data_IF_298305961993
#
_entry.id   IF_298305961993
#
_cell.length_a   1.000
_cell.length_b   1.000
_cell.length_c   1.000
_cell.angle_alpha   90.00
_cell.angle_beta   90.00
_cell.angle_gamma   90.00
#
_symmetry.space_group_name_H-M   'P 1'
#
loop_
_entity.id
_entity.type
_entity.pdbx_description
1 polymer ?
#
# COMPACT_ATOMS: atom_id res chain seq x y z
N UNK A 1 4.41 -9.22 2.42
CA UNK A 1 3.98 -8.23 2.99
C UNK A 1 3.54 -6.58 2.54
N UNK A 2 2.34 -6.29 3.58
CA UNK A 2 1.89 -5.30 2.94
C UNK A 2 1.85 -4.03 3.87
N UNK A 3 2.30 -2.52 3.44
CA UNK A 3 2.27 -1.79 4.31
C UNK A 3 1.77 -0.33 3.71
N UNK A 4 0.81 -0.35 5.21
CA UNK A 4 -0.43 0.38 5.45
C UNK A 4 0.06 2.03 5.99
N UNK A 5 0.54 2.92 5.43
CA UNK A 5 0.88 4.17 5.66
C UNK A 5 -0.22 4.93 6.94
N UNK A 6 -0.51 5.74 7.39
CA UNK A 6 -1.04 6.04 7.94
C UNK A 6 -0.99 7.14 9.47
N UNK A 7 -1.88 8.73 8.93
CA UNK A 7 -1.62 9.70 9.34
C UNK A 7 -2.78 9.77 9.88
N UNK A 8 -2.93 10.73 11.10
CA UNK A 8 -4.32 11.11 11.75
C UNK A 8 -5.75 10.52 10.99
N UNK A 9 -5.48 8.90 11.20
CA UNK A 9 -6.80 8.23 10.76
C UNK A 9 -7.63 7.41 11.60
N UNK A 10 -7.83 7.92 12.95
CA UNK A 10 -7.99 7.54 14.38
C UNK A 10 -9.68 7.33 13.47
N UNK A 11 -10.23 8.11 13.22
CA UNK A 11 -11.90 8.16 12.67
C UNK A 11 -12.42 7.60 11.36
N UNK A 12 -10.84 7.26 10.12
CA UNK A 12 -11.23 6.75 9.25
C UNK A 12 -10.84 5.33 9.23
N UNK A 13 -9.76 4.85 9.80
CA UNK A 13 -9.13 3.27 9.76
C UNK A 13 -10.49 2.43 9.73
N UNK A 14 -10.30 1.88 9.03
CA UNK A 14 -11.32 0.51 8.69
C UNK A 14 -10.66 -0.50 9.40
N UNK A 15 -10.30 -0.28 10.72
CA UNK A 15 -9.62 -1.80 10.82
C UNK A 15 -10.15 -2.91 11.22
N UNK A 16 -11.78 -3.01 10.86
CA UNK A 16 -12.37 -4.33 10.79
C UNK A 16 -12.09 -4.93 9.46
N UNK A 17 -11.96 -4.35 7.83
CA UNK A 17 -11.74 -4.87 7.06
C UNK A 17 -10.21 -5.25 7.25
N UNK A 18 -9.31 -4.61 7.78
CA UNK A 18 -7.87 -5.58 7.72
C UNK A 18 -7.77 -6.84 8.93
N UNK A 19 -8.52 -6.74 9.79
CA UNK A 19 -8.60 -7.84 10.63
C UNK A 19 -9.33 -9.16 9.80
N UNK A 20 -10.66 -8.89 9.32
CA UNK A 20 -11.41 -9.86 8.76
C UNK A 20 -9.96 -10.44 7.26
N UNK A 21 -9.44 -9.52 6.86
CA UNK A 21 -8.70 -9.89 5.92
C UNK A 21 -7.57 -10.44 6.62
N UNK A 22 -7.11 -10.17 7.39
CA UNK A 22 -5.46 -11.15 7.93
C UNK A 22 -6.31 -12.68 8.35
N UNK A 23 -7.51 -12.47 9.03
CA UNK A 23 -7.83 -13.95 9.32
C UNK A 23 -8.43 -14.92 8.27
N UNK A 24 -8.71 -14.38 7.12
CA UNK A 24 -8.81 -14.70 5.79
C UNK A 24 -7.50 -15.49 5.17
N UNK A 25 -6.56 -14.79 4.69
CA UNK A 25 -5.65 -14.79 4.32
C UNK A 25 -4.32 -14.95 5.05
N UNK A 26 -3.93 -16.31 5.45
CA UNK A 26 -2.87 -16.35 6.63
C UNK A 26 -1.28 -16.18 6.14
N UNK A 27 -1.03 -15.81 4.64
CA UNK A 27 0.01 -15.46 3.73
C UNK A 27 0.63 -14.01 3.52
N UNK A 28 -0.07 -12.82 4.24
CA UNK A 28 -0.01 -11.88 4.74
C UNK A 28 0.69 -11.11 6.02
N UNK A 29 1.67 -10.67 5.86
CA UNK A 29 2.18 -9.55 7.31
C UNK A 29 1.84 -7.94 7.23
N UNK A 30 0.98 -7.59 7.42
CA UNK A 30 0.42 -6.15 7.68
C UNK A 30 1.44 -4.99 8.22
N UNK A 31 1.86 -3.83 8.16
CA UNK A 31 2.77 -3.58 8.41
C UNK A 31 2.60 -1.65 8.54
N UNK A 32 1.73 -1.19 9.66
CA UNK A 32 1.22 -0.11 9.67
C UNK A 32 2.03 1.24 10.20
N UNK A 33 1.80 1.92 9.62
CA UNK A 33 3.19 3.03 9.79
C UNK A 33 2.41 3.94 10.28
N UNK A 34 2.78 4.29 11.35
CA UNK A 34 2.23 5.81 11.93
C UNK A 34 3.37 6.85 11.41
N UNK A 35 2.81 8.02 10.74
CA UNK A 35 3.44 8.77 10.55
C UNK A 35 3.50 10.03 11.27
N UNK A 36 3.57 10.08 12.41
CA UNK A 36 4.03 10.98 13.57
C UNK A 36 2.30 11.66 13.65
N UNK A 37 1.39 10.80 13.88
CA UNK A 37 -0.13 11.43 14.03
C UNK A 37 -0.13 12.36 14.92
N UNK A 38 -0.97 13.25 15.32
CA UNK A 38 -1.60 13.87 16.53
C UNK A 38 -2.37 13.45 17.07
N UNK A 39 -3.49 13.09 16.78
CA UNK A 39 -4.42 12.04 16.73
C UNK A 39 -4.33 10.71 17.47
N UNK A 40 -5.30 9.32 18.37
CA UNK A 40 -5.54 8.67 18.73
C UNK A 40 -5.27 7.45 17.68
N UNK A 41 -4.57 7.78 16.54
CA UNK A 41 -4.26 7.24 15.18
C UNK A 41 -3.17 5.78 16.17
N UNK A 42 -2.04 6.14 16.59
CA UNK A 42 -1.24 4.90 17.40
C UNK A 42 -2.02 4.54 17.76
N UNK A 43 -2.89 4.44 19.05
CA UNK A 43 -3.59 3.80 20.05
C UNK A 43 -4.48 2.54 19.23
N UNK A 44 -5.33 3.61 18.43
CA UNK A 44 -6.14 2.35 17.13
C UNK A 44 -5.26 1.28 16.78
N UNK A 45 -3.91 1.60 16.33
CA UNK A 45 -3.11 0.80 15.20
C UNK A 45 -2.77 -0.53 16.69
N UNK A 46 -2.47 -0.22 17.58
CA UNK A 46 -1.91 -0.69 19.11
C UNK A 46 -2.63 -1.27 19.16
N UNK A 47 -4.32 -1.31 19.35
CA UNK A 47 -5.37 -2.36 19.45
C UNK A 47 -5.45 -3.20 18.48
N UNK A 48 -5.50 -2.85 16.93
CA UNK A 48 -5.54 -3.61 16.23
C UNK A 48 -4.70 -4.81 16.01
N UNK A 49 -3.23 -4.46 16.55
CA UNK A 49 -1.65 -5.48 16.26
C UNK A 49 -2.54 -6.38 17.69
N UNK A 50 -2.94 -6.13 18.90
CA UNK A 50 -3.17 -6.24 20.19
C UNK A 50 -3.47 -8.31 19.59
N UNK A 51 -2.62 -8.96 19.92
CA UNK A 51 -3.49 -10.58 19.89
C UNK A 51 -3.34 -11.27 17.99
N UNK A 52 -2.65 -10.21 17.89
CA UNK A 52 -1.91 -10.15 16.14
C UNK A 52 -0.37 -10.31 15.56
N UNK A 53 0.45 -10.33 16.43
CA UNK A 53 1.46 -9.45 16.65
C UNK A 53 1.97 -10.33 15.77
N UNK A 54 1.72 -11.98 15.25
CA UNK A 54 2.54 -12.56 14.47
C UNK A 54 2.47 -11.97 13.16
N UNK A 55 1.53 -11.52 12.79
CA UNK A 55 0.31 -10.80 11.04
C UNK A 55 0.62 -9.60 11.09
N UNK A 56 0.67 -8.86 12.26
CA UNK A 56 0.38 -6.84 12.30
C UNK A 56 1.26 -6.74 12.49
N UNK A 57 2.54 -5.51 12.22
CA UNK A 57 3.62 -4.48 13.06
C UNK A 57 2.61 -3.22 12.76
N UNK A 58 3.53 -2.80 14.09
CA UNK A 58 3.24 -0.97 14.39
C UNK A 58 4.53 -0.29 14.09
N UNK A 59 4.63 0.46 12.73
CA UNK A 59 6.01 1.25 12.89
C UNK A 59 5.26 2.82 13.49
N UNK A 60 6.43 3.16 14.75
CA UNK A 60 5.97 4.37 14.60
C UNK A 60 7.27 5.46 14.37
N UNK A 61 6.55 6.92 13.57
CA UNK A 61 7.75 7.69 13.12
C UNK A 61 7.59 8.31 14.56
N UNK A 62 8.47 9.31 14.82
CA UNK A 62 8.62 10.10 15.74
C UNK A 62 7.84 11.67 15.26
N UNK A 63 7.57 11.82 13.88
CA UNK A 63 7.40 12.82 13.04
C UNK A 63 7.35 12.74 11.71
N UNK A 64 6.20 13.65 11.17
CA UNK A 64 5.50 13.42 9.97
C UNK A 64 6.24 13.67 8.97
N UNK A 65 7.06 13.03 8.31
CA UNK A 65 7.55 12.95 7.03
C UNK A 65 7.07 12.69 5.52
N UNK A 66 6.06 12.43 5.30
CA UNK A 66 4.61 12.44 4.23
C UNK A 66 4.53 11.14 3.96
N UNK A 67 3.84 10.62 3.41
CA UNK A 67 3.27 9.35 2.91
C UNK A 67 4.47 8.64 2.45
N UNK A 68 5.21 9.32 1.15
CA UNK A 68 5.94 8.50 0.10
C UNK A 68 7.32 8.06 1.56
N UNK A 69 7.87 9.05 2.38
CA UNK A 69 9.12 8.09 3.31
C UNK A 69 8.31 6.87 4.46
N UNK A 70 6.65 7.40 4.86
CA UNK A 70 6.32 6.36 5.71
C UNK A 70 6.02 4.87 5.07
N UNK A 71 5.78 5.29 3.58
CA UNK A 71 5.85 3.99 2.65
C UNK A 71 7.03 3.44 2.68
N UNK A 72 8.09 3.86 2.77
CA UNK A 72 9.67 4.00 2.22
C UNK A 72 10.41 3.46 3.56
N UNK A 73 10.40 3.77 4.94
CA UNK A 73 10.60 3.13 5.94
C UNK A 73 9.92 1.39 6.36
N UNK A 74 8.58 1.62 6.15
CA UNK A 74 8.04 0.38 6.25
C UNK A 74 8.10 -0.40 5.04
N UNK A 75 8.25 -0.19 3.76
CA UNK A 75 9.27 -1.61 3.06
C UNK A 75 10.35 -1.73 3.72
N UNK A 76 11.25 -0.95 3.64
CA UNK A 76 12.38 -0.91 4.17
C UNK A 76 12.61 -1.55 5.64
N UNK A 77 11.52 -1.67 7.03
CA UNK A 77 11.98 -2.52 7.85
C UNK A 77 11.02 -3.95 7.13
N UNK A 78 10.17 -4.32 6.17
CA UNK A 78 9.68 -5.16 6.11
C UNK A 78 10.94 -6.14 5.23
N UNK A 79 11.16 -5.60 4.53
CA UNK A 79 12.67 -6.40 3.58
C UNK A 79 13.58 -7.13 4.56
N UNK A 80 13.30 -6.24 5.59
CA UNK A 80 14.57 -7.38 6.27
C UNK A 80 14.16 -8.66 7.29
N UNK A 81 12.62 -9.23 7.42
CA UNK A 81 12.16 -10.11 7.10
C UNK A 81 12.06 -10.85 6.61
N UNK A 82 12.68 -12.01 6.70
CA UNK A 82 13.45 -13.54 6.14
C UNK A 82 12.69 -14.26 5.54
N UNK A 83 10.85 -14.24 5.81
CA UNK A 83 9.82 -14.82 5.51
C UNK A 83 9.35 -14.27 4.31
N UNK A 84 9.44 -13.27 4.29
CA UNK A 84 8.60 -12.50 3.41
C UNK A 84 9.17 -12.33 1.45
N UNK A 85 8.26 -12.65 0.99
CA UNK A 85 9.06 -13.22 -0.94
C UNK A 85 8.61 -11.56 -1.78
N UNK A 86 7.49 -10.92 -1.12
CA UNK A 86 6.95 -9.54 -1.62
C UNK A 86 6.63 -8.90 -0.86
N UNK A 87 6.69 -7.34 -0.92
CA UNK A 87 6.34 -6.22 -0.63
C UNK A 87 5.97 -5.37 -1.44
N UNK A 88 4.52 -4.66 -0.45
CA UNK A 88 3.80 -4.31 -1.59
C UNK A 88 3.50 -3.08 -0.55
N UNK A 89 2.67 -2.00 -0.69
CA UNK A 89 2.28 -0.67 0.02
C UNK A 89 0.47 -0.27 -0.35
N UNK A 90 -0.19 0.04 0.60
CA UNK A 90 -1.54 0.02 0.18
C UNK A 90 -2.20 1.43 1.13
N UNK A 91 -2.98 2.16 0.46
CA UNK A 91 -3.61 3.19 1.28
C UNK A 91 -4.77 3.28 2.17
N UNK A 92 -4.53 3.41 3.47
CA UNK A 92 -5.07 3.45 4.42
C UNK A 92 -7.09 3.36 4.39
N UNK A 93 -6.73 4.42 3.02
CA UNK A 93 -8.50 4.09 3.08
C UNK A 93 -9.23 3.36 2.40
N UNK A 94 -8.55 2.68 2.24
CA UNK A 94 -8.92 1.60 1.06
C UNK A 94 -9.41 2.08 -0.60
N UNK A 95 -9.24 3.24 -1.02
CA UNK A 95 -9.73 3.26 -2.00
C UNK A 95 -9.21 2.44 -3.17
N UNK A 96 -8.12 1.34 -3.01
CA UNK A 96 -7.85 -0.13 -3.27
C UNK A 96 -8.50 -0.63 -2.62
N UNK A 97 -8.89 -2.04 -2.95
CA UNK A 97 -9.81 -2.41 -2.07
C UNK A 97 -8.16 -3.85 -1.84
N UNK A 98 -8.44 -4.64 -0.60
CA UNK A 98 -7.37 -5.47 -0.08
C UNK A 98 -8.09 -6.55 -1.63
N UNK A 99 -8.70 -7.08 -1.41
CA UNK A 99 -8.94 -8.05 -2.71
C UNK A 99 -8.21 -7.53 -3.59
N UNK A 100 -8.58 -6.46 -4.54
CA UNK A 100 -7.61 -5.39 -5.80
C UNK A 100 -6.02 -5.56 -4.95
N UNK A 101 -5.74 -5.63 -3.80
CA UNK A 101 -4.24 -5.72 -3.69
C UNK A 101 -3.89 -7.25 -3.80
N UNK A 102 -4.76 -8.49 -3.86
CA UNK A 102 -4.73 -9.96 -4.00
C UNK A 102 -4.51 -10.09 -5.55
N UNK A 103 -4.95 -9.51 -6.16
CA UNK A 103 -5.38 -9.39 -7.92
C UNK A 103 -3.84 -9.20 -8.14
N UNK A 104 -3.42 -8.20 -7.47
CA UNK A 104 -1.51 -7.90 -7.88
C UNK A 104 -0.61 -8.75 -7.47
N UNK A 105 -0.90 -9.77 -6.33
CA UNK A 105 -0.09 -10.71 -5.40
C UNK A 105 -0.13 -11.50 -6.27
N UNK A 106 -1.67 -12.00 -6.95
CA UNK A 106 -1.88 -13.50 -7.75
C UNK A 106 -1.11 -13.01 -9.25
N UNK A 107 -0.92 -11.61 -9.46
CA UNK A 107 -0.58 -11.73 -11.26
C UNK A 107 1.10 -11.51 -10.85
N UNK A 108 1.98 -11.07 -9.65
CA UNK A 108 3.63 -10.90 -9.33
C UNK A 108 3.92 -12.12 -9.17
N UNK A 109 2.90 -13.30 -8.48
CA UNK A 109 3.55 -14.44 -8.50
C UNK A 109 3.31 -15.54 -9.70
N UNK A 110 2.48 -15.32 -10.84
CA UNK A 110 2.37 -15.48 -11.56
C UNK A 110 2.75 -15.16 -13.23
N UNK A 111 3.72 -14.47 -12.63
CA UNK A 111 4.40 -13.63 -13.72
C UNK A 111 6.31 -13.36 -13.59
N UNK A 112 7.00 -12.80 -14.24
CA UNK A 112 8.84 -13.10 -14.30
C UNK A 112 8.78 -11.28 -13.74
N UNK A 113 7.85 -11.03 -13.53
CA UNK A 113 7.41 -9.04 -13.51
C UNK A 113 8.01 -9.12 -11.84
N UNK A 114 8.95 -8.21 -11.71
CA UNK A 114 9.67 -7.76 -10.36
C UNK A 114 8.74 -6.43 -9.47
N UNK A 115 7.50 -5.79 -10.15
CA UNK A 115 6.88 -4.81 -9.59
C UNK A 115 5.55 -4.78 -10.06
N UNK A 116 4.32 -4.68 -10.00
CA UNK A 116 3.21 -4.64 -10.49
C UNK A 116 2.36 -3.52 -9.86
N UNK A 117 1.52 -2.88 -10.41
CA UNK A 117 1.29 -1.62 -10.10
C UNK A 117 -0.47 -1.70 -10.40
N UNK A 118 -1.64 -1.26 -9.44
CA UNK A 118 -2.75 -1.06 -9.57
C UNK A 118 -3.08 0.23 -10.69
N UNK A 119 -4.11 0.11 -10.96
CA UNK A 119 -4.84 1.39 -12.53
C UNK A 119 -5.73 1.57 -11.74
N UNK A 120 -5.72 2.91 -11.82
CA UNK A 120 -7.24 3.99 -11.59
C UNK A 120 -7.81 3.85 -13.21
N UNK A 121 -6.97 3.62 -14.40
CA UNK A 121 -7.98 3.75 -15.29
C UNK A 121 -9.09 2.72 -15.64
N UNK A 122 -10.27 2.95 -16.21
CA UNK A 122 -11.80 2.32 -16.76
C UNK A 122 -11.34 1.07 -17.19
N UNK A 123 -10.95 -0.12 -17.21
CA UNK A 123 -11.18 -1.45 -18.30
C UNK A 123 -12.70 -1.86 -18.23
N UNK A 124 -12.87 -1.93 -19.03
CA UNK A 124 -14.64 -2.55 -19.40
C UNK A 124 -14.78 -3.16 -18.42
N UNK A 125 -15.99 -2.72 -18.10
CA UNK A 125 -16.44 -3.87 -16.55
C UNK A 125 -16.62 -3.43 -15.17
N UNK A 126 -15.53 -2.37 -15.06
CA UNK A 126 -15.00 -1.44 -13.85
C UNK A 126 -15.60 -0.73 -13.57
N UNK A 127 -16.73 -0.46 -12.84
CA UNK A 127 -17.29 0.40 -11.78
C UNK A 127 -16.08 1.59 -11.30
N UNK A 128 -15.77 2.66 -12.19
CA UNK A 128 -14.46 3.83 -11.33
C UNK A 128 -15.50 5.04 -10.84
N UNK A 129 -16.07 5.38 -9.99
CA UNK A 129 -16.30 6.39 -9.71
C UNK A 129 -15.65 7.42 -9.40
N UNK A 130 -15.59 8.41 -10.56
CA UNK A 130 -14.35 9.57 -10.68
C UNK A 130 -14.87 10.96 -10.53
N UNK A 131 -14.33 12.00 -10.36
CA UNK A 131 -14.99 13.23 -10.33
C UNK A 131 -13.86 13.40 -11.70
N UNK A 132 -14.71 14.59 -12.75
CA UNK A 132 -13.96 14.72 -14.12
C UNK A 132 -12.63 15.30 -14.19
N UNK A 133 -13.06 16.54 -13.31
CA UNK A 133 -11.58 17.17 -13.56
C UNK A 133 -10.48 16.24 -12.87
N UNK A 134 -10.19 15.75 -11.99
CA UNK A 134 -9.19 15.10 -11.10
C UNK A 134 -8.60 13.80 -11.92
N UNK A 135 -9.71 13.27 -13.12
CA UNK A 135 -8.81 12.80 -14.48
C UNK A 135 -7.94 13.07 -15.06
N UNK A 136 -8.34 14.75 -15.68
CA UNK A 136 -7.79 14.95 -16.61
C UNK A 136 -5.89 15.64 -16.49
N UNK A 137 -6.13 15.87 -15.09
CA UNK A 137 -4.79 16.52 -14.54
C UNK A 137 -3.93 15.08 -14.07
N UNK A 138 -4.44 13.86 -13.48
CA UNK A 138 -4.16 12.63 -13.69
C UNK A 138 -3.35 11.87 -14.21
N UNK A 139 -4.10 12.19 -15.85
CA UNK A 139 -3.57 12.05 -17.09
C UNK A 139 -2.43 12.61 -17.93
N UNK A 140 -2.83 14.08 -17.74
CA UNK A 140 -1.30 14.78 -17.97
C UNK A 140 0.05 14.80 -17.12
N UNK A 141 -0.30 14.44 -15.93
CA UNK A 141 0.61 14.25 -14.86
C UNK A 141 1.24 12.39 -15.36
N UNK A 142 0.76 11.38 -15.63
CA UNK A 142 0.79 10.06 -16.20
C UNK A 142 1.75 10.35 -17.64
N UNK A 143 1.03 11.08 -18.35
CA UNK A 143 2.03 11.27 -19.62
C UNK A 143 3.50 12.36 -19.47
N UNK A 144 3.82 12.86 -18.48
CA UNK A 144 4.80 13.41 -18.26
C UNK A 144 6.05 12.72 -17.42
N UNK A 145 5.03 11.94 -16.54
CA UNK A 145 6.05 11.31 -15.76
C UNK A 145 6.24 9.77 -16.89
N UNK A 146 5.63 9.41 -17.83
CA UNK A 146 6.17 7.97 -18.66
C UNK A 146 6.66 8.59 -19.54
N UNK A 147 7.09 10.37 -20.23
CA UNK A 147 7.70 10.89 -21.34
C UNK A 147 8.96 10.77 -20.58
N UNK A 148 9.49 11.37 -19.43
CA UNK A 148 10.41 11.64 -18.34
C UNK A 148 11.54 10.38 -17.83
N UNK A 149 10.65 9.34 -17.49
CA UNK A 149 11.23 8.31 -16.96
C UNK A 149 11.19 7.16 -17.70
N UNK A 150 10.91 7.03 -19.08
CA UNK A 150 10.68 6.39 -20.29
C UNK A 150 10.18 5.23 -19.38
N UNK A 151 9.12 4.68 -18.36
CA UNK A 151 8.59 3.88 -17.90
C UNK A 151 7.25 3.37 -18.58
N UNK A 152 6.83 2.42 -18.79
CA UNK A 152 5.93 1.98 -19.19
C UNK A 152 4.33 1.86 -18.52
N UNK A 153 4.31 2.84 -17.72
CA UNK A 153 3.12 2.57 -16.23
C UNK A 153 1.98 3.63 -16.58
N UNK A 154 0.33 2.68 -16.53
CA UNK A 154 -0.27 3.31 -17.29
C UNK A 154 -1.23 4.65 -16.09
N UNK A 155 -0.64 4.19 -14.20
CA UNK A 155 -1.16 5.08 -13.88
C UNK A 155 0.46 5.23 -12.30
N UNK A 156 1.12 5.91 -12.41
CA UNK A 156 2.09 6.09 -11.42
C UNK A 156 1.43 6.80 -10.06
N UNK A 157 0.05 7.02 -10.48
CA UNK A 157 -0.22 7.55 -8.80
C UNK A 157 -1.34 6.69 -8.17
N UNK A 158 -1.30 5.27 -8.54
CA UNK A 158 -2.43 4.49 -7.91
C UNK A 158 -1.60 3.68 -6.65
N UNK A 159 -2.70 4.20 -5.42
CA UNK A 159 -2.00 4.00 -4.20
C UNK A 159 -2.03 2.46 -3.65
N UNK A 160 -1.91 1.49 -4.68
CA UNK A 160 -1.47 -0.17 -4.27
C UNK A 160 -0.53 -0.01 -5.21
N UNK A 161 1.11 -0.48 -4.94
CA UNK A 161 1.89 -1.58 -5.36
C UNK A 161 2.77 -2.39 -4.58
N UNK A 162 2.65 -3.39 -5.60
CA UNK A 162 3.62 -4.89 -5.17
C UNK A 162 5.21 -4.71 -5.97
N UNK A 163 6.09 -5.11 -5.15
CA UNK A 163 7.81 -5.54 -5.49
C UNK A 163 8.09 -6.66 -5.04
N UNK A 164 8.71 -7.58 -5.91
CA UNK A 164 9.57 -8.43 -5.25
C UNK A 164 10.41 -7.81 -4.49
N UNK A 165 11.17 -8.96 -3.50
CA UNK A 165 11.95 -8.34 -1.94
C UNK A 165 13.34 -7.71 -2.66
N UNK A 166 13.70 -8.83 -3.88
CA UNK A 166 15.12 -8.48 -4.08
C UNK A 166 15.24 -7.04 -5.13
N UNK A 167 14.14 -6.28 -5.08
CA UNK A 167 14.54 -5.17 -5.81
C UNK A 167 14.07 -3.85 -4.79
N UNK A 168 14.26 -4.42 -3.52
CA UNK A 168 13.87 -3.36 -2.51
C UNK A 168 15.49 -3.33 -1.99
N UNK A 169 15.97 -4.16 -1.66
CA UNK A 169 17.32 -4.12 -1.11
C UNK A 169 18.32 -4.00 -1.92
N UNK A 170 18.52 -2.93 -3.18
CA UNK A 170 19.11 -2.17 -3.83
C UNK A 170 18.53 -1.26 -3.90
N UNK A 171 17.70 -0.33 -3.37
CA UNK A 171 17.33 0.70 -3.24
C UNK A 171 17.35 1.81 -1.61
#
# INVERSE_FOLDING_TARGET
GLVIPCYDEEKRLLSKEFTDFIIKNSGYHLCFVNDGSKDNTLEVLNNLRKGREDFITVYDCEKNKGKAEAVRLGMLYMAKQDDLDYIGFLDADLSTGLSDFDDLVSTIENSDYKIVSGSRISRMGAKIIKSSDRNIISLIINFIIRRILKMDFNDTQCGAKIFSKDVIDIA
#
